data_IF_537568361183
#
_entry.id   IF_537568361183
#
_cell.length_a   1.000
_cell.length_b   1.000
_cell.length_c   1.000
_cell.angle_alpha   90.00
_cell.angle_beta   90.00
_cell.angle_gamma   90.00
#
_symmetry.space_group_name_H-M   'P 1'
#
loop_
_entity.id
_entity.type
_entity.pdbx_description
1 polymer ?
#
# COMPACT_ATOMS: atom_id res chain seq x y z
N UNK A 1 24.07 5.25 32.53
CA UNK A 1 22.46 5.39 32.76
C UNK A 1 22.22 6.58 31.52
N UNK A 2 21.77 6.35 30.44
CA UNK A 2 20.79 5.42 30.47
C UNK A 2 20.62 5.10 28.63
N UNK A 3 21.69 3.99 28.19
CA UNK A 3 21.16 2.65 27.86
C UNK A 3 18.92 2.50 28.32
N UNK A 4 18.66 2.68 27.81
CA UNK A 4 17.44 2.84 26.96
C UNK A 4 17.33 1.79 25.98
N UNK A 5 17.90 0.38 25.68
CA UNK A 5 17.84 -0.64 25.85
C UNK A 5 17.87 -0.45 23.42
N UNK A 6 19.08 -0.84 23.42
CA UNK A 6 19.27 -2.71 22.37
C UNK A 6 17.66 -2.15 21.86
N UNK A 7 18.08 -1.64 20.79
CA UNK A 7 16.37 -1.04 20.23
C UNK A 7 15.09 -2.22 20.23
N UNK A 8 14.05 -1.67 20.34
CA UNK A 8 12.93 -2.87 19.75
C UNK A 8 13.58 -3.24 18.31
N UNK A 9 13.70 -4.44 18.38
CA UNK A 9 14.31 -4.77 16.81
C UNK A 9 15.15 -3.64 15.99
N UNK A 10 16.62 -4.25 15.61
CA UNK A 10 17.23 -3.40 14.44
C UNK A 10 16.25 -3.08 13.58
N UNK A 11 15.95 -2.44 12.37
CA UNK A 11 14.62 -2.59 11.78
C UNK A 11 15.27 -2.50 10.49
N UNK A 12 16.41 -3.29 10.64
CA UNK A 12 16.68 -3.95 9.40
C UNK A 12 16.50 -5.24 8.90
N UNK A 13 16.21 -5.62 10.39
CA UNK A 13 15.69 -7.22 10.40
C UNK A 13 14.07 -7.46 9.92
N UNK A 14 13.59 -6.26 10.25
CA UNK A 14 11.99 -6.09 9.35
C UNK A 14 12.12 -5.28 8.48
N UNK A 15 13.33 -5.55 7.51
CA UNK A 15 13.42 -4.70 6.44
C UNK A 15 12.56 -6.20 4.84
N UNK A 16 11.96 -5.59 4.01
CA UNK A 16 11.32 -6.15 3.02
C UNK A 16 12.24 -6.67 1.87
N UNK A 17 13.40 -5.48 1.80
CA UNK A 17 14.71 -6.09 0.72
C UNK A 17 15.57 -7.24 1.44
N UNK A 18 15.67 -7.50 3.18
CA UNK A 18 16.46 -7.95 3.40
C UNK A 18 16.55 -10.11 3.25
N UNK A 19 17.83 -10.54 2.83
CA UNK A 19 17.81 -11.42 2.10
C UNK A 19 18.01 -11.66 0.61
N UNK A 20 17.35 -9.91 -0.33
CA UNK A 20 17.14 -9.82 -1.52
C UNK A 20 18.80 -9.92 -2.16
N UNK A 21 18.99 -10.08 -3.37
CA UNK A 21 20.36 -9.61 -4.28
C UNK A 21 20.05 -7.88 -4.06
N UNK A 22 21.28 -7.87 -3.62
CA UNK A 22 21.04 -6.23 -3.49
C UNK A 22 22.03 -5.42 -4.37
N UNK A 23 22.42 -6.16 -5.68
CA UNK A 23 22.39 -5.54 -7.63
C UNK A 23 20.90 -4.79 -7.82
N UNK A 24 19.90 -5.34 -7.37
CA UNK A 24 18.59 -5.00 -8.15
C UNK A 24 17.97 -3.51 -7.49
N UNK A 25 18.83 -3.05 -5.79
CA UNK A 25 18.57 -1.71 -6.04
C UNK A 25 19.67 -0.87 -6.20
N UNK A 26 20.55 -1.20 -7.22
CA UNK A 26 21.71 -0.42 -8.03
C UNK A 26 21.52 -0.39 -9.51
N UNK A 27 20.80 -1.47 -10.00
CA UNK A 27 20.25 -1.32 -11.37
C UNK A 27 20.28 0.21 -12.01
N UNK A 28 20.29 0.19 -13.12
CA UNK A 28 19.74 1.15 -14.37
C UNK A 28 18.44 1.38 -14.15
N UNK A 29 17.57 2.62 -14.57
CA UNK A 29 16.60 2.87 -14.09
C UNK A 29 15.55 2.44 -14.39
N UNK A 30 16.03 1.60 -15.38
CA UNK A 30 14.64 0.76 -15.94
C UNK A 30 14.43 -0.44 -15.23
N UNK A 31 15.75 -1.29 -14.70
CA UNK A 31 15.84 -2.09 -13.99
C UNK A 31 15.43 -2.30 -12.15
N UNK A 32 15.40 -0.75 -11.68
CA UNK A 32 15.29 -1.13 -10.72
C UNK A 32 13.57 -0.96 -10.05
N UNK A 33 12.82 -0.88 -10.63
CA UNK A 33 10.60 -1.11 -10.90
C UNK A 33 10.74 -2.17 -10.06
N UNK A 34 11.26 -3.27 -10.24
CA UNK A 34 11.14 -4.27 -8.75
C UNK A 34 11.86 -3.93 -7.16
N UNK A 35 13.00 -3.19 -6.81
CA UNK A 35 13.09 -2.85 -5.98
C UNK A 35 12.26 -1.57 -5.77
N UNK A 36 11.81 -1.10 -6.38
CA UNK A 36 11.13 -0.01 -5.59
C UNK A 36 9.52 -0.46 -5.18
N UNK A 37 8.86 -1.53 -5.91
CA UNK A 37 7.91 -2.14 -5.44
C UNK A 37 8.02 -3.00 -4.25
N UNK A 38 9.15 -3.41 -4.08
CA UNK A 38 9.91 -4.19 -2.60
C UNK A 38 9.09 -3.16 -1.64
N UNK A 39 10.14 -1.90 -2.28
CA UNK A 39 10.34 -0.78 -0.78
C UNK A 39 8.77 -0.11 -0.79
N UNK A 40 7.79 0.05 -1.28
CA UNK A 40 6.55 0.39 -1.40
C UNK A 40 6.12 -0.58 -0.21
N UNK A 41 6.17 -1.27 -0.05
CA UNK A 41 5.48 -2.51 0.31
C UNK A 41 6.52 -2.84 1.68
N UNK A 42 7.06 -2.21 2.32
CA UNK A 42 8.32 -2.23 3.19
C UNK A 42 7.86 -1.61 4.32
N UNK A 43 7.81 -2.16 5.91
CA UNK A 43 6.91 -1.80 7.03
C UNK A 43 8.01 -0.66 7.60
N UNK A 44 9.44 -0.59 6.86
CA UNK A 44 10.82 0.04 8.04
C UNK A 44 10.69 1.59 6.59
N UNK A 45 10.27 1.73 5.70
CA UNK A 45 10.82 2.46 4.44
C UNK A 45 11.22 3.70 5.12
N UNK A 46 10.23 4.10 6.29
CA UNK A 46 10.75 5.98 6.99
C UNK A 46 11.63 5.62 7.35
N UNK A 47 12.02 4.85 8.21
CA UNK A 47 12.90 4.58 8.93
C UNK A 47 14.21 4.47 8.27
N UNK A 48 13.89 3.32 6.73
CA UNK A 48 15.17 3.21 5.98
C UNK A 48 15.58 4.92 5.05
N UNK A 49 14.51 5.52 4.94
CA UNK A 49 14.66 6.84 4.14
C UNK A 49 15.28 7.93 5.59
N UNK A 50 14.87 8.11 6.75
CA UNK A 50 15.44 8.95 7.67
C UNK A 50 17.28 8.85 7.78
N UNK A 51 17.56 7.64 7.88
CA UNK A 51 18.32 7.08 8.35
C UNK A 51 19.85 7.24 6.84
N UNK A 52 18.86 6.81 5.44
CA UNK A 52 19.38 7.60 4.49
C UNK A 52 20.43 9.01 4.30
N UNK A 53 18.83 9.72 4.52
CA UNK A 53 19.34 11.35 4.44
C UNK A 53 20.41 11.47 5.28
N UNK A 54 20.63 11.20 6.67
CA UNK A 54 21.33 11.02 7.76
C UNK A 54 22.94 10.89 7.54
N UNK A 55 22.70 10.17 6.62
CA UNK A 55 24.05 9.36 6.30
C UNK A 55 24.78 9.82 4.69
N UNK A 56 24.01 10.22 4.10
CA UNK A 56 24.00 10.31 2.65
C UNK A 56 24.44 11.72 2.54
N UNK A 57 25.25 12.46 1.93
CA UNK A 57 26.23 13.57 1.00
C UNK A 57 25.33 13.99 -0.25
N UNK A 58 24.41 15.05 -0.63
CA UNK A 58 23.82 15.04 -1.45
C UNK A 58 24.43 14.86 -3.03
N UNK A 59 25.58 15.25 -3.02
CA UNK A 59 26.68 15.08 -4.41
C UNK A 59 26.98 13.06 -4.74
N UNK A 60 26.64 12.50 -3.50
CA UNK A 60 26.85 10.94 -3.50
C UNK A 60 26.01 10.33 -2.87
N UNK A 61 24.95 10.17 -3.76
CA UNK A 61 24.04 9.07 -3.49
C UNK A 61 23.58 8.44 -5.12
N UNK A 62 23.24 6.73 -3.90
CA UNK A 62 23.16 5.47 -5.72
C UNK A 62 22.29 4.89 -4.87
N UNK A 63 21.63 3.99 -6.39
CA UNK A 63 20.17 3.28 -5.85
C UNK A 63 19.02 4.09 -5.72
N UNK A 64 18.13 2.84 -4.86
CA UNK A 64 17.02 2.92 -4.16
C UNK A 64 17.00 2.64 -2.65
N UNK A 65 16.73 4.09 -2.05
CA UNK A 65 16.67 3.61 -0.56
C UNK A 65 15.21 4.35 0.31
N UNK A 66 14.65 3.68 0.85
CA UNK A 66 13.65 4.34 1.26
C UNK A 66 12.49 4.44 0.20
N UNK A 67 12.80 3.78 -0.63
CA UNK A 67 11.58 3.66 -1.31
C UNK A 67 11.77 4.95 -2.79
N UNK A 68 12.88 5.91 -2.73
CA UNK A 68 12.76 6.65 -3.76
C UNK A 68 14.38 6.47 -4.18
N UNK A 69 14.64 6.62 -5.84
CA UNK A 69 15.86 6.86 -6.21
C UNK A 69 16.89 7.71 -6.05
N UNK A 70 18.13 7.60 -5.85
CA UNK A 70 19.19 8.91 -5.91
C UNK A 70 18.80 10.34 -6.41
N UNK A 71 18.05 10.09 -7.47
CA UNK A 71 17.59 11.09 -8.39
C UNK A 71 16.42 12.19 -7.24
N UNK A 72 15.57 11.01 -6.72
CA UNK A 72 14.20 12.01 -6.31
C UNK A 72 14.80 12.40 -4.94
N UNK A 73 15.58 11.61 -3.62
CA UNK A 73 16.50 12.23 -2.89
C UNK A 73 16.97 13.45 -2.79
N UNK A 74 17.69 13.56 -4.00
CA UNK A 74 18.38 15.06 -4.39
C UNK A 74 17.44 15.78 -4.58
N UNK A 75 16.15 15.88 -4.76
CA UNK A 75 14.88 16.85 -4.63
C UNK A 75 14.49 17.24 -3.56
N UNK A 76 14.67 16.08 -2.65
CA UNK A 76 14.24 16.58 -0.90
C UNK A 76 14.61 17.75 -0.56
N UNK A 77 14.38 18.44 0.43
CA UNK A 77 14.32 19.84 0.96
C UNK A 77 15.45 19.29 2.29
N UNK A 78 16.85 20.33 2.27
CA UNK A 78 17.67 20.08 2.82
C UNK A 78 17.57 20.78 3.90
N UNK A 79 16.82 20.24 5.58
CA UNK A 79 17.10 20.98 6.38
C UNK A 79 15.50 21.87 6.83
N UNK A 80 14.86 21.45 6.98
CA UNK A 80 13.70 21.59 8.70
C UNK A 80 13.05 20.30 8.84
N UNK A 81 13.10 19.63 9.68
CA UNK A 81 12.25 18.60 10.54
C UNK A 81 12.78 17.27 9.13
N UNK A 82 14.15 16.96 9.20
CA UNK A 82 14.22 14.73 9.40
C UNK A 82 13.86 14.06 10.60
N UNK A 83 12.59 13.84 10.34
CA UNK A 83 12.52 13.09 11.67
C UNK A 83 11.34 12.27 11.04
N UNK A 84 11.40 11.06 11.23
CA UNK A 84 10.83 10.00 10.81
C UNK A 84 9.34 9.78 10.40
N UNK A 85 8.31 10.68 11.25
CA UNK A 85 7.05 10.84 11.12
C UNK A 85 7.15 12.14 9.86
N UNK A 86 7.83 12.75 9.54
CA UNK A 86 7.61 13.99 8.24
C UNK A 86 8.10 12.75 7.04
N UNK A 87 8.93 12.11 7.58
CA UNK A 87 9.28 11.27 6.53
C UNK A 87 7.89 10.16 5.72
N UNK A 88 7.52 9.74 6.65
CA UNK A 88 6.58 8.77 6.62
C UNK A 88 5.08 9.48 6.03
N UNK A 89 4.33 10.61 6.55
CA UNK A 89 3.67 11.51 5.76
C UNK A 89 4.02 11.63 3.88
N UNK A 90 5.70 12.41 3.69
CA UNK A 90 6.14 12.54 2.73
C UNK A 90 5.69 11.23 1.56
N UNK A 91 6.58 10.11 2.30
CA UNK A 91 6.04 8.49 1.53
C UNK A 91 4.87 8.41 1.62
N UNK A 92 3.72 8.48 2.32
CA UNK A 92 2.17 8.14 1.96
C UNK A 92 1.99 9.09 0.75
N UNK A 93 1.49 10.43 1.09
CA UNK A 93 1.91 11.29 0.06
C UNK A 93 2.10 10.69 -1.49
N UNK A 94 3.57 10.44 -1.85
CA UNK A 94 3.81 10.12 -2.95
C UNK A 94 3.57 8.53 -3.38
N UNK A 95 2.61 7.77 -2.68
CA UNK A 95 2.24 7.17 -2.84
C UNK A 95 0.80 6.96 -3.12
N UNK A 96 0.02 8.26 -2.42
CA UNK A 96 -1.20 8.23 -2.57
C UNK A 96 -1.12 9.09 -4.54
N UNK A 97 0.01 9.23 -4.60
CA UNK A 97 0.05 10.43 -6.18
C UNK A 97 0.13 9.18 -7.13
N UNK A 98 0.96 7.86 -6.79
CA UNK A 98 0.68 7.28 -7.57
C UNK A 98 2.06 6.07 -7.79
N UNK A 99 3.33 6.93 -6.32
CA UNK A 99 4.62 5.90 -6.00
C UNK A 99 5.40 7.29 -6.61
N UNK A 100 6.47 6.09 -6.25
CA UNK A 100 7.98 7.14 -6.79
C UNK A 100 8.11 6.98 -8.26
N UNK A 101 6.91 6.40 -9.08
CA UNK A 101 7.07 7.50 -10.25
C UNK A 101 6.29 8.84 -10.89
N UNK A 102 5.52 8.70 -9.78
CA UNK A 102 4.66 10.39 -9.55
C UNK A 102 5.67 11.03 -9.08
N UNK A 103 6.79 11.19 -8.35
CA UNK A 103 7.75 11.51 -8.20
C UNK A 103 8.63 12.10 -8.87
N UNK A 104 8.72 11.37 -9.91
CA UNK A 104 9.13 11.89 -11.20
C UNK A 104 8.88 13.06 -11.43
N UNK A 105 7.77 12.69 -12.12
CA UNK A 105 7.07 13.76 -13.19
C UNK A 105 6.76 14.88 -12.21
N UNK A 106 6.98 15.52 -11.52
CA UNK A 106 7.03 17.26 -10.68
C UNK A 106 5.81 17.03 -9.93
N UNK A 107 5.41 15.52 -9.70
CA UNK A 107 3.73 15.48 -8.72
C UNK A 107 3.54 16.34 -7.46
N UNK A 108 4.81 16.00 -6.81
CA UNK A 108 5.30 16.70 -5.23
C UNK A 108 4.76 17.92 -5.57
N UNK A 109 3.60 18.58 -5.23
CA UNK A 109 3.23 20.02 -4.61
C UNK A 109 3.36 19.50 -3.40
N UNK A 110 4.81 19.70 -2.76
CA UNK A 110 5.20 20.22 -1.61
C UNK A 110 4.88 21.64 -1.46
N UNK A 111 3.67 21.96 -0.21
CA UNK A 111 3.44 23.33 0.12
C UNK A 111 4.46 24.55 -0.18
N UNK A 112 4.71 25.51 -0.82
CA UNK A 112 5.21 26.51 -0.92
C UNK A 112 5.64 27.17 0.47
N UNK A 113 6.37 27.15 1.28
CA UNK A 113 6.82 27.80 2.20
C UNK A 113 6.87 29.42 1.96
N UNK A 114 6.12 30.03 1.39
CA UNK A 114 6.76 32.01 1.36
C UNK A 114 7.58 32.09 2.62
N UNK A 115 9.13 32.14 1.79
CA UNK A 115 9.87 32.50 2.48
C UNK A 115 10.97 31.85 2.56
N UNK A 116 11.85 32.03 1.20
CA UNK A 116 13.66 32.74 0.95
C UNK A 116 13.86 32.81 -0.70
N UNK A 117 13.40 33.96 -1.36
CA UNK A 117 14.04 34.18 -2.34
C UNK A 117 15.77 34.72 -1.49
N UNK A 118 16.85 33.52 -2.00
CA UNK A 118 17.99 33.94 -1.88
C UNK A 118 18.51 34.31 -3.11
N UNK A 119 19.45 35.05 -3.41
CA UNK A 119 20.31 35.88 -4.60
C UNK A 119 21.07 34.76 -4.80
N UNK A 120 21.20 35.03 -6.19
CA UNK A 120 22.46 34.64 -7.05
C UNK A 120 23.55 35.19 -6.76
N UNK A 121 24.59 34.33 -6.18
CA UNK A 121 26.21 34.52 -5.32
C UNK A 121 27.05 34.05 -6.07
N UNK A 122 28.25 35.30 -6.49
CA UNK A 122 29.30 35.56 -7.38
C UNK A 122 30.17 33.99 -6.75
N UNK A 123 31.14 33.81 -8.42
CA UNK A 123 32.17 32.56 -7.76
C UNK A 123 33.52 33.54 -8.82
N UNK A 124 34.55 33.47 -8.29
CA UNK A 124 35.73 34.15 -8.67
C UNK A 124 36.24 34.14 -10.14
N UNK A 125 36.47 35.22 -10.73
CA UNK A 125 37.51 35.67 -12.19
C UNK A 125 38.62 34.31 -12.87
N UNK A 126 38.65 33.61 -13.25
CA UNK A 126 39.42 33.27 -14.26
C UNK A 126 40.21 34.41 -15.46
N UNK A 127 41.45 34.34 -15.24
CA UNK A 127 42.00 35.05 -16.54
C UNK A 127 41.24 35.25 -17.66
N UNK A 128 40.83 35.94 -18.64
CA UNK A 128 39.60 35.38 -19.59
C UNK A 128 41.27 36.20 -20.57
N UNK A 129 41.76 35.99 -21.65
CA UNK A 129 42.41 36.12 -22.33
C UNK A 129 41.71 36.64 -24.30
N UNK A 130 41.56 37.71 -24.01
CA UNK A 130 40.71 38.57 -25.00
C UNK A 130 41.06 38.23 -26.33
N UNK A 131 40.25 37.07 -26.72
CA UNK A 131 40.11 36.54 -28.32
C UNK A 131 38.88 37.61 -29.70
N UNK A 132 39.27 38.76 -29.85
CA UNK A 132 38.49 39.38 -30.45
C UNK A 132 38.10 38.49 -32.01
N UNK A 133 36.67 38.23 -31.41
CA UNK A 133 36.30 37.53 -32.75
C UNK A 133 35.43 38.94 -33.48
N UNK A 134 35.58 38.96 -34.48
CA UNK A 134 35.61 39.97 -35.90
C UNK A 134 33.48 39.99 -36.18
N UNK A 135 32.58 40.33 -35.74
CA UNK A 135 31.63 40.39 -36.18
C UNK A 135 31.63 39.78 -37.47
N UNK A 136 30.91 38.84 -37.79
CA UNK A 136 30.41 37.57 -38.91
C UNK A 136 28.62 38.31 -38.63
N UNK A 137 28.38 38.71 -40.43
CA UNK A 137 27.12 39.14 -40.78
C UNK A 137 26.04 38.01 -40.35
N UNK A 138 24.94 38.87 -39.86
CA UNK A 138 23.55 38.25 -39.80
C UNK A 138 23.50 36.71 -39.70
N UNK A 139 23.49 36.01 -39.43
CA UNK A 139 22.67 34.61 -39.79
C UNK A 139 21.54 34.77 -39.27
N UNK A 140 20.68 35.09 -39.70
CA UNK A 140 19.35 35.14 -38.69
C UNK A 140 18.54 33.92 -39.18
N UNK A 141 19.03 32.47 -37.74
CA UNK A 141 17.80 31.82 -37.54
C UNK A 141 16.60 31.67 -37.60
N UNK A 142 16.71 30.80 -39.49
CA UNK A 142 14.88 30.98 -39.30
C UNK A 142 14.41 30.15 -38.33
N UNK A 143 13.07 31.14 -37.11
CA UNK A 143 12.51 30.35 -36.50
C UNK A 143 11.56 29.24 -37.20
N UNK A 144 11.53 28.38 -37.07
CA UNK A 144 10.85 26.79 -37.46
C UNK A 144 9.31 27.07 -36.29
N UNK A 145 8.09 27.18 -37.61
CA UNK A 145 7.20 27.69 -36.92
C UNK A 145 6.46 26.49 -36.58
N UNK A 146 5.77 26.54 -35.35
CA UNK A 146 4.63 25.92 -34.61
C UNK A 146 4.92 24.43 -34.61
N UNK A 147 4.40 23.85 -33.16
CA UNK A 147 4.33 22.25 -32.33
C UNK A 147 4.22 21.49 -33.72
N UNK A 148 5.02 20.48 -34.31
CA UNK A 148 4.58 19.55 -35.07
C UNK A 148 2.82 19.06 -34.21
N UNK A 149 1.68 18.35 -34.81
CA UNK A 149 0.99 17.48 -34.23
C UNK A 149 1.94 16.29 -33.41
N UNK A 150 1.13 16.15 -32.27
CA UNK A 150 1.67 14.60 -31.38
C UNK A 150 1.45 13.63 -32.40
N UNK A 151 2.90 12.87 -32.73
CA UNK A 151 3.17 11.73 -33.64
C UNK A 151 2.48 10.41 -32.83
N UNK A 152 1.77 9.74 -33.29
CA UNK A 152 0.57 8.84 -32.55
C UNK A 152 1.90 7.52 -32.30
N UNK A 153 2.02 7.35 -31.04
CA UNK A 153 3.05 6.11 -30.48
C UNK A 153 2.92 4.97 -31.05
N UNK A 154 2.16 4.64 -31.88
CA UNK A 154 2.16 3.38 -32.78
C UNK A 154 2.81 4.13 -34.01
N UNK A 155 2.85 5.16 -34.78
CA UNK A 155 3.73 5.51 -35.59
C UNK A 155 5.48 6.09 -35.18
N UNK A 156 5.00 6.87 -34.08
CA UNK A 156 6.70 6.63 -33.25
C UNK A 156 7.49 5.47 -33.36
N UNK A 157 6.83 4.79 -32.73
CA UNK A 157 7.33 3.37 -32.26
C UNK A 157 8.33 2.44 -33.38
N UNK A 158 7.16 2.99 -34.54
CA UNK A 158 7.27 2.07 -36.38
C UNK A 158 8.80 2.79 -36.48
N UNK A 159 8.68 4.53 -36.84
CA UNK A 159 9.83 5.17 -36.96
C UNK A 159 10.87 4.88 -36.35
N UNK A 160 10.86 3.83 -35.20
CA UNK A 160 12.26 4.17 -34.06
C UNK A 160 12.51 2.15 -34.42
N UNK A 161 12.03 1.26 -35.07
CA UNK A 161 12.46 0.15 -35.60
C UNK A 161 13.03 0.46 -36.82
N UNK A 162 12.46 1.32 -38.00
CA UNK A 162 13.44 1.77 -38.67
C UNK A 162 14.30 2.29 -39.06
N UNK A 163 14.98 2.90 -37.55
CA UNK A 163 15.98 3.88 -37.52
C UNK A 163 17.24 3.17 -37.66
N UNK A 164 18.05 3.82 -38.06
CA UNK A 164 20.00 3.43 -38.34
C UNK A 164 20.49 3.25 -37.10
N UNK A 165 20.12 4.13 -36.08
CA UNK A 165 21.21 4.29 -34.98
C UNK A 165 20.55 3.18 -34.32
N UNK A 166 21.51 2.33 -33.50
CA UNK A 166 20.95 1.42 -32.78
C UNK A 166 20.20 1.35 -31.28
N UNK A 167 20.98 2.86 -30.85
CA UNK A 167 20.48 3.25 -29.34
C UNK A 167 18.94 3.36 -29.70
N UNK A 168 17.97 4.19 -30.79
CA UNK A 168 17.02 4.53 -30.96
C UNK A 168 16.28 3.48 -31.42
N UNK A 169 16.77 2.19 -31.73
CA UNK A 169 16.08 0.89 -32.08
C UNK A 169 15.78 0.29 -30.67
N UNK A 170 16.61 0.39 -30.32
CA UNK A 170 16.59 -0.56 -28.89
C UNK A 170 15.93 0.38 -27.23
N UNK A 171 15.77 1.51 -27.68
CA UNK A 171 14.79 2.59 -27.25
C UNK A 171 13.48 2.43 -27.36
N UNK A 172 13.31 2.04 -28.65
CA UNK A 172 12.10 1.60 -29.14
C UNK A 172 11.12 0.40 -28.65
N UNK A 173 12.36 -0.66 -28.38
CA UNK A 173 12.30 -1.88 -27.96
C UNK A 173 11.61 -2.12 -26.29
N UNK A 174 12.48 -1.11 -25.84
CA UNK A 174 12.22 -1.11 -24.09
C UNK A 174 10.49 -0.04 -24.55
N UNK A 175 10.84 0.74 -25.25
CA UNK A 175 9.02 1.41 -24.87
C UNK A 175 7.95 0.04 -25.29
N UNK A 176 8.16 -0.23 -26.15
CA UNK A 176 7.57 -1.51 -26.32
C UNK A 176 7.38 -2.80 -25.38
N UNK A 177 8.08 -3.05 -24.85
CA UNK A 177 7.87 -3.83 -23.53
C UNK A 177 7.09 -3.32 -22.17
N UNK A 178 7.87 -1.78 -22.35
CA UNK A 178 6.82 -0.86 -21.31
C UNK A 178 5.40 -0.99 -21.44
N UNK A 179 4.75 -0.85 -22.58
CA UNK A 179 3.67 -0.71 -23.34
C UNK A 179 2.72 -1.90 -22.94
N UNK A 180 3.33 -3.13 -23.57
CA UNK A 180 2.82 -4.20 -23.48
C UNK A 180 2.82 -4.65 -22.08
N UNK A 181 3.67 -4.21 -20.51
CA UNK A 181 3.30 -3.98 -19.31
C UNK A 181 2.28 -3.49 -19.04
N UNK A 182 1.85 -2.56 -19.38
CA UNK A 182 0.79 -1.20 -19.02
C UNK A 182 -0.19 -2.07 -19.23
N UNK A 183 -0.40 -2.65 -21.01
CA UNK A 183 -1.53 -3.08 -21.35
C UNK A 183 -2.15 -4.30 -20.56
N UNK A 184 -1.55 -5.17 -19.98
CA UNK A 184 -1.75 -6.73 -19.57
C UNK A 184 -2.01 -6.29 -17.91
N UNK A 185 -1.30 -5.44 -17.53
CA UNK A 185 -1.62 -4.60 -16.45
C UNK A 185 -3.59 -3.74 -16.11
N UNK A 186 -3.47 -3.07 -16.89
CA UNK A 186 -5.12 -2.51 -17.12
C UNK A 186 -6.07 -3.60 -17.91
N UNK A 187 -5.98 -5.02 -18.49
CA UNK A 187 -6.50 -5.90 -18.69
C UNK A 187 -7.25 -6.53 -17.69
N UNK A 188 -6.09 -6.89 -16.44
CA UNK A 188 -5.95 -7.73 -15.49
C UNK A 188 -7.13 -7.15 -14.26
N UNK A 189 -6.84 -5.38 -14.05
CA UNK A 189 -7.48 -4.35 -13.31
C UNK A 189 -9.19 -4.32 -13.91
N UNK A 190 -9.29 -4.24 -15.46
CA UNK A 190 -10.37 -4.64 -15.82
C UNK A 190 -11.21 -5.84 -15.93
N UNK A 191 -10.86 -6.70 -15.82
CA UNK A 191 -11.04 -8.30 -14.99
C UNK A 191 -11.31 -8.42 -13.83
N UNK A 192 -10.37 -8.03 -12.99
CA UNK A 192 -10.78 -7.72 -11.61
C UNK A 192 -12.13 -7.21 -10.92
N UNK A 193 -12.22 -5.92 -11.85
CA UNK A 193 -13.63 -5.40 -12.25
C UNK A 193 -14.55 -5.76 -12.24
N UNK A 194 -14.70 -6.87 -13.11
CA UNK A 194 -15.74 -7.55 -13.93
C UNK A 194 -16.34 -8.29 -12.90
N UNK A 195 -15.10 -9.05 -12.56
CA UNK A 195 -15.19 -10.00 -11.39
C UNK A 195 -15.58 -9.91 -10.25
N UNK A 196 -15.46 -8.81 -9.62
CA UNK A 196 -15.92 -8.46 -7.91
C UNK A 196 -17.73 -7.49 -8.46
N UNK A 197 -17.33 -7.35 -9.77
CA UNK A 197 -19.30 -6.65 -9.87
C UNK A 197 -20.04 -7.92 -10.10
N UNK A 198 -19.61 -8.66 -10.87
CA UNK A 198 -20.00 -10.49 -11.51
C UNK A 198 -20.63 -10.66 -9.30
N UNK A 199 -19.51 -11.11 -8.80
CA UNK A 199 -19.75 -11.51 -7.35
C UNK A 199 -20.39 -11.23 -6.71
N UNK A 200 -20.79 -9.55 -6.90
CA UNK A 200 -22.22 -8.69 -5.92
C UNK A 200 -23.05 -9.19 -6.24
N UNK A 201 -23.22 -8.96 -7.81
CA UNK A 201 -24.66 -9.70 -8.39
C UNK A 201 -25.07 -10.67 -7.95
N UNK A 202 -24.12 -11.82 -8.02
CA UNK A 202 -24.39 -13.52 -7.38
C UNK A 202 -24.88 -13.27 -6.10
N UNK A 203 -24.04 -12.60 -5.19
CA UNK A 203 -24.47 -12.56 -4.01
C UNK A 203 -25.91 -12.22 -3.65
N UNK A 204 -25.92 -10.77 -4.03
CA UNK A 204 -27.95 -10.29 -4.44
C UNK A 204 -28.54 -11.49 -4.30
N UNK A 205 -28.16 -12.66 -5.60
CA UNK A 205 -29.37 -13.01 -6.18
C UNK A 205 -29.31 -14.05 -5.18
N UNK A 206 -28.39 -14.64 -4.35
CA UNK A 206 -28.04 -15.94 -3.40
C UNK A 206 -29.22 -14.92 -2.14
N UNK A 207 -28.86 -13.92 -2.06
CA UNK A 207 -29.76 -13.12 -0.91
C UNK A 207 -31.17 -13.50 -1.31
N UNK A 208 -31.53 -12.53 -2.49
CA UNK A 208 -33.08 -13.31 -2.47
C UNK A 208 -33.68 -14.73 -3.09
N UNK A 209 -32.65 -15.01 -3.58
CA UNK A 209 -32.91 -17.20 -3.37
C UNK A 209 -33.13 -17.71 -1.91
N UNK A 210 -32.36 -16.99 -1.31
CA UNK A 210 -32.49 -17.27 0.53
C UNK A 210 -33.61 -16.64 1.25
N UNK A 211 -34.30 -15.26 0.56
CA UNK A 211 -35.31 -15.04 1.49
C UNK A 211 -36.39 -15.65 0.71
N UNK A 212 -36.62 -16.00 -0.92
CA UNK A 212 -37.38 -16.77 -1.36
C UNK A 212 -37.96 -18.07 -0.34
N UNK A 213 -36.73 -18.97 -0.43
CA UNK A 213 -36.72 -19.96 0.49
C UNK A 213 -37.15 -19.70 2.40
N UNK A 214 -36.49 -18.87 2.69
CA UNK A 214 -37.47 -18.57 4.07
C UNK A 214 -38.82 -18.56 3.73
N UNK A 215 -39.79 -17.42 2.82
CA UNK A 215 -40.59 -17.32 2.83
C UNK A 215 -41.98 -18.97 2.67
N UNK A 216 -40.79 -19.91 1.91
CA UNK A 216 -41.47 -21.18 1.50
C UNK A 216 -41.17 -22.36 3.01
N UNK A 217 -40.66 -22.04 3.44
CA UNK A 217 -39.90 -22.95 4.48
C UNK A 217 -41.40 -22.82 5.38
N UNK A 218 -41.67 -24.03 5.76
CA UNK A 218 -42.53 -24.78 6.46
C UNK A 218 -42.16 -24.12 8.01
N UNK A 219 -43.12 -23.64 9.14
CA UNK A 219 -43.22 -23.06 10.20
C UNK A 219 -42.70 -24.57 11.06
N UNK A 220 -40.93 -24.36 11.32
CA UNK A 220 -40.53 -25.74 12.39
C UNK A 220 -41.73 -25.47 13.84
N UNK A 221 -42.21 -27.27 13.89
CA UNK A 221 -42.99 -27.41 14.99
C UNK A 221 -42.00 -26.88 16.20
N UNK A 222 -42.67 -26.26 16.85
CA UNK A 222 -42.38 -26.09 18.19
C UNK A 222 -42.08 -27.36 19.34
N UNK A 223 -40.58 -27.72 19.62
CA UNK A 223 -41.00 -29.13 20.04
C UNK A 223 -41.45 -28.76 21.68
N UNK A 224 -42.32 -29.18 21.80
CA UNK A 224 -43.72 -29.27 22.80
C UNK A 224 -42.47 -30.36 24.08
N UNK A 225 -41.86 -29.64 24.99
CA UNK A 225 -41.01 -30.20 26.08
C UNK A 225 -41.87 -31.57 26.76
N UNK A 226 -41.82 -32.85 26.68
CA UNK A 226 -42.35 -33.94 27.49
C UNK A 226 -42.70 -33.03 28.27
N UNK A 227 -44.20 -33.19 28.92
CA UNK A 227 -45.27 -33.00 30.42
C UNK A 227 -44.04 -33.80 31.86
N UNK A 228 -43.64 -33.35 32.17
CA UNK A 228 -42.63 -33.51 33.54
C UNK A 228 -43.75 -34.35 34.35
N UNK A 229 -43.59 -35.73 34.97
CA UNK A 229 -44.66 -36.37 36.15
C UNK A 229 -43.84 -36.19 37.67
N UNK A 230 -43.88 -34.87 37.96
CA UNK A 230 -43.91 -34.13 39.02
C UNK A 230 -44.36 -32.61 39.03
N UNK A 231 -44.60 -32.18 40.37
CA UNK A 231 -45.17 -30.95 40.63
C UNK A 231 -43.76 -30.24 40.71
N UNK A 232 -43.02 -30.01 40.16
CA UNK A 232 -41.77 -29.09 39.71
C UNK A 232 -41.11 -27.96 41.09
N UNK A 233 -42.59 -26.97 41.26
CA UNK A 233 -42.87 -25.84 42.00
C UNK A 233 -42.31 -26.75 44.08
N UNK A 234 -43.15 -27.81 44.25
CA UNK A 234 -42.85 -28.33 45.12
C UNK A 234 -41.66 -28.93 45.24
N UNK A 235 -41.11 -29.56 44.73
CA UNK A 235 -39.87 -30.12 44.53
C UNK A 235 -38.44 -29.40 44.67
N UNK A 236 -38.45 -28.02 43.90
CA UNK A 236 -37.98 -27.25 44.40
C UNK A 236 -37.68 -26.75 46.08
N UNK A 237 -38.82 -26.33 46.58
CA UNK A 237 -39.42 -26.07 47.64
C UNK A 237 -39.07 -26.93 48.95
N UNK A 238 -38.91 -27.92 48.63
CA UNK A 238 -38.27 -29.44 49.76
C UNK A 238 -36.91 -29.20 49.44
N UNK A 239 -36.46 -29.13 47.97
CA UNK A 239 -34.97 -29.04 48.07
C UNK A 239 -34.19 -27.89 48.79
N UNK A 240 -34.61 -26.64 48.89
CA UNK A 240 -34.42 -25.83 49.51
C UNK A 240 -34.53 -26.04 51.12
N UNK A 241 -35.90 -26.09 51.12
CA UNK A 241 -35.84 -27.10 52.83
C UNK A 241 -34.92 -28.08 52.97
N UNK A 242 -34.12 -28.75 52.47
CA UNK A 242 -33.42 -30.06 52.65
C UNK A 242 -32.04 -29.45 52.07
N UNK A 243 -31.38 -27.70 51.59
CA UNK A 243 -30.04 -28.04 51.72
C UNK A 243 -29.07 -28.23 50.54
N UNK A 244 -30.62 -28.66 49.29
CA UNK A 244 -30.62 -29.14 47.98
C UNK A 244 -29.85 -27.96 46.94
N UNK A 245 -28.65 -28.00 45.93
CA UNK A 245 -29.08 -27.24 45.10
C UNK A 245 -30.01 -27.36 43.88
N UNK A 246 -30.77 -26.57 43.63
CA UNK A 246 -32.17 -26.46 42.68
C UNK A 246 -32.24 -25.57 41.68
N UNK A 247 -32.06 -25.84 40.38
CA UNK A 247 -32.47 -24.68 39.64
C UNK A 247 -33.77 -23.77 39.54
N UNK A 248 -33.45 -22.43 39.62
CA UNK A 248 -34.91 -22.00 39.80
C UNK A 248 -35.86 -21.91 38.72
N UNK A 249 -34.61 -22.17 37.66
CA UNK A 249 -35.67 -22.31 36.30
C UNK A 249 -35.85 -23.44 35.75
N UNK A 250 -36.14 -24.36 34.76
CA UNK A 250 -35.91 -25.15 33.86
C UNK A 250 -36.35 -26.72 34.84
N UNK A 251 -36.08 -27.68 34.17
CA UNK A 251 -36.07 -29.21 34.50
C UNK A 251 -35.20 -29.61 35.61
N UNK A 252 -36.35 -29.60 37.19
CA UNK A 252 -35.59 -30.47 38.05
C UNK A 252 -35.05 -31.91 38.28
N UNK A 253 -33.21 -32.01 38.88
CA UNK A 253 -32.34 -32.44 38.75
C UNK A 253 -33.20 -33.88 39.25
N UNK A 254 -32.98 -35.13 38.64
CA UNK A 254 -33.48 -36.60 38.68
C UNK A 254 -33.50 -36.88 39.88
N UNK A 255 -32.65 -36.61 40.82
CA UNK A 255 -31.10 -37.12 42.06
C UNK A 255 -32.50 -36.36 43.06
N UNK A 256 -32.54 -35.11 42.99
CA UNK A 256 -33.66 -34.23 43.57
C UNK A 256 -35.18 -34.55 44.06
N UNK A 257 -35.50 -34.99 42.67
CA UNK A 257 -36.68 -35.50 42.18
C UNK A 257 -36.98 -36.86 43.13
N UNK A 258 -36.07 -37.92 42.79
CA UNK A 258 -35.67 -38.65 43.46
C UNK A 258 -35.85 -38.91 45.42
N UNK A 259 -34.98 -37.96 45.33
CA UNK A 259 -35.12 -37.96 47.09
C UNK A 259 -36.10 -37.62 47.35
N UNK A 260 -37.01 -36.63 46.95
CA UNK A 260 -38.08 -36.27 47.31
C UNK A 260 -39.46 -37.11 46.83
N UNK A 261 -39.05 -38.08 46.32
CA UNK A 261 -40.40 -38.87 45.96
C UNK A 261 -39.91 -40.28 47.33
N UNK A 262 -38.75 -40.41 47.51
CA UNK A 262 -38.75 -41.30 49.03
C UNK A 262 -38.93 -40.76 49.98
N UNK A 263 -38.73 -39.50 50.03
CA UNK A 263 -39.22 -38.56 51.64
C UNK A 263 -40.67 -38.62 51.37
N UNK A 264 -41.71 -38.89 50.21
CA UNK A 264 -42.95 -39.04 50.29
C UNK A 264 -43.98 -40.37 50.98
N UNK A 265 -42.70 -41.42 50.02
CA UNK A 265 -43.61 -42.68 50.86
C UNK A 265 -43.44 -43.04 52.30
N UNK A 266 -44.55 -43.39 52.33
CA UNK A 266 -45.04 -43.75 54.37
C UNK A 266 -43.97 -44.85 54.20
N UNK A 267 -43.36 -45.60 55.60
CA UNK A 267 -42.77 -46.39 55.79
C UNK A 267 -43.48 -47.74 56.56
#
# INVERSE_FOLDING_TARGET
MTTAARDAADWRLRAACRGQDTEQWFGQIHEIGAALAICARCPVRDMCLYECMREEVPSYRYGVRGGLTAADRRRLPEGQEMTIAAFRRLLDEIDEQGGPEAARHNRLHLPDDEGTQQPMSTAPAHPVVDVQLKASADVRLKTVPADPEPIPVGQLLKWGDEHPDTEVRDQAARVRAGLTGLRNRHAADQELTAITTEAEQLEKRLAELRAREAELAPAKPKKARKPVDYPAAEVRVWAKENGLDCPAIGRVPKAIVDAWRAAQEPK
#
